data_IF_005634398760
#
_entry.id   IF_005634398760
#
_cell.length_a   1.000
_cell.length_b   1.000
_cell.length_c   1.000
_cell.angle_alpha   90.00
_cell.angle_beta   90.00
_cell.angle_gamma   90.00
#
_symmetry.space_group_name_H-M   'P 1'
#
loop_
_entity.id
_entity.type
_entity.pdbx_description
1 polymer ?
#
# COMPACT_ATOMS: atom_id res chain seq x y z
N UNK A 1 8.31 0.57 12.79
CA UNK A 1 7.58 1.52 12.20
C UNK A 1 8.35 2.30 10.65
N UNK A 2 7.82 2.07 9.91
CA UNK A 2 9.35 2.79 8.80
C UNK A 2 8.24 4.34 8.64
N UNK A 3 9.09 5.13 8.95
CA UNK A 3 8.38 6.67 8.65
C UNK A 3 8.31 7.14 7.30
N UNK A 4 7.81 7.34 6.36
CA UNK A 4 7.84 8.14 5.12
C UNK A 4 8.70 8.97 4.91
N UNK A 5 9.70 8.87 3.89
CA UNK A 5 10.44 9.96 4.11
C UNK A 5 9.71 11.42 3.75
N UNK A 6 10.14 12.40 4.07
CA UNK A 6 9.76 13.70 3.48
C UNK A 6 10.70 14.38 1.72
N UNK A 7 9.39 14.73 0.95
CA UNK A 7 9.92 14.78 -0.56
C UNK A 7 9.85 16.04 -0.54
N UNK A 8 9.47 17.03 0.40
CA UNK A 8 8.91 18.35 0.12
C UNK A 8 10.39 19.11 -0.15
N UNK A 9 10.51 20.49 -1.35
CA UNK A 9 11.91 21.41 -0.90
C UNK A 9 12.76 20.39 -1.58
N UNK A 10 12.65 19.21 -2.61
CA UNK A 10 13.38 18.38 -2.95
C UNK A 10 13.51 19.42 -5.00
N UNK A 11 15.21 19.10 -5.65
CA UNK A 11 15.00 19.84 -6.65
C UNK A 11 15.01 18.78 -7.72
N UNK A 12 14.19 17.85 -7.50
CA UNK A 12 13.20 16.98 -8.12
C UNK A 12 11.72 16.43 -7.40
N UNK A 13 10.79 16.93 -8.31
CA UNK A 13 9.21 16.71 -7.64
C UNK A 13 9.51 14.91 -7.48
N UNK A 14 9.52 14.61 -6.88
CA UNK A 14 9.55 13.11 -6.32
C UNK A 14 7.86 12.90 -5.66
N UNK A 15 7.48 14.00 -5.14
CA UNK A 15 6.35 13.47 -4.38
C UNK A 15 4.73 13.10 -5.31
N UNK A 16 5.18 14.29 -6.64
CA UNK A 16 4.14 13.52 -7.38
C UNK A 16 4.05 12.36 -7.91
N UNK A 17 5.58 11.43 -8.22
CA UNK A 17 5.78 10.24 -8.59
C UNK A 17 5.10 9.26 -7.40
N UNK A 18 4.93 9.61 -5.96
CA UNK A 18 4.70 8.94 -5.26
C UNK A 18 2.54 9.39 -5.02
N UNK A 19 2.00 10.17 -5.72
CA UNK A 19 1.04 10.33 -5.15
C UNK A 19 0.36 9.45 -6.70
N UNK A 20 1.14 9.82 -7.70
CA UNK A 20 0.44 8.55 -8.73
C UNK A 20 0.75 7.40 -8.68
N UNK A 21 1.77 6.94 -8.01
CA UNK A 21 1.63 5.27 -7.60
C UNK A 21 0.84 5.02 -6.56
N UNK A 22 0.41 6.09 -5.47
CA UNK A 22 -0.34 5.82 -4.84
C UNK A 22 -1.99 5.63 -5.30
N UNK A 23 -2.45 6.85 -5.96
CA UNK A 23 -3.68 6.99 -7.18
C UNK A 23 -3.72 5.59 -8.08
N UNK A 24 -2.82 4.92 -8.77
CA UNK A 24 -2.45 3.67 -9.14
C UNK A 24 -3.25 2.37 -8.75
N UNK A 25 -2.67 2.47 -7.50
CA UNK A 25 -2.72 0.97 -6.39
C UNK A 25 -4.04 0.99 -6.30
N UNK A 26 -4.86 2.15 -5.50
CA UNK A 26 -5.78 3.30 -4.91
C UNK A 26 -7.15 2.70 -6.00
N UNK A 27 -6.89 3.48 -7.39
CA UNK A 27 -7.68 2.80 -8.38
C UNK A 27 -7.88 0.99 -8.67
N UNK A 28 -6.66 -0.05 -8.60
CA UNK A 28 -6.68 -0.67 -8.68
C UNK A 28 -7.56 -1.49 -7.56
N UNK A 29 -7.09 -1.73 -6.35
CA UNK A 29 -7.72 -1.84 -5.65
C UNK A 29 -9.31 -1.48 -5.19
N UNK A 30 -10.12 -0.45 -6.00
CA UNK A 30 -11.51 0.02 -6.12
C UNK A 30 -12.13 -0.90 -7.21
N UNK A 31 -11.74 -1.68 -8.11
CA UNK A 31 -12.05 -2.31 -8.72
C UNK A 31 -12.75 -3.55 -8.41
N UNK A 32 -11.84 -4.11 -7.30
CA UNK A 32 -12.65 -5.38 -6.61
C UNK A 32 -13.32 -4.59 -5.61
N UNK A 33 -14.69 -5.27 -5.10
CA UNK A 33 -16.43 -4.69 -4.05
C UNK A 33 -15.48 -5.80 -3.19
N UNK A 34 -16.26 -4.76 -2.09
CA UNK A 34 -16.68 -5.37 -0.51
C UNK A 34 -15.17 -5.31 0.37
N UNK A 35 -14.70 -5.51 1.43
CA UNK A 35 -13.75 -5.84 1.98
C UNK A 35 -13.03 -7.09 0.82
N UNK A 36 -11.31 -6.38 1.37
CA UNK A 36 -10.32 -7.26 0.55
C UNK A 36 -9.48 -7.67 1.38
N UNK A 37 -8.15 -8.60 1.21
CA UNK A 37 -7.22 -9.08 1.35
C UNK A 37 -6.17 -9.25 0.69
N UNK A 38 -5.24 -8.04 0.93
CA UNK A 38 -4.12 -7.54 0.00
C UNK A 38 -2.85 -8.28 0.37
N UNK A 39 -2.70 -9.79 0.01
CA UNK A 39 -1.50 -10.62 -0.22
C UNK A 39 -0.35 -10.35 -0.92
N UNK A 40 0.81 -9.85 -0.25
CA UNK A 40 1.94 -9.21 -0.79
C UNK A 40 3.30 -10.17 -0.43
N UNK A 41 4.21 -10.20 -1.04
CA UNK A 41 5.43 -10.95 -1.39
C UNK A 41 6.19 -10.40 -0.22
N UNK A 42 6.74 -10.80 0.98
CA UNK A 42 6.98 -9.85 1.76
C UNK A 42 8.25 -8.92 1.83
N UNK A 43 9.34 -9.60 0.50
CA UNK A 43 10.25 -8.51 -0.22
C UNK A 43 9.64 -7.33 -0.48
N UNK A 44 8.25 -7.04 -0.93
CA UNK A 44 7.90 -5.94 -1.04
C UNK A 44 7.43 -4.84 -0.03
N UNK A 45 7.10 -5.56 1.18
CA UNK A 45 6.31 -4.91 2.08
C UNK A 45 7.19 -3.65 2.31
N UNK A 46 8.55 -3.25 2.63
CA UNK A 46 9.18 -2.25 2.80
C UNK A 46 8.88 -1.48 1.81
N UNK A 47 9.28 -1.55 0.41
CA UNK A 47 9.19 -0.34 -0.52
C UNK A 47 7.44 -0.18 -0.54
N UNK A 48 6.27 -0.97 -0.21
CA UNK A 48 4.67 -0.32 -0.48
C UNK A 48 4.72 0.49 0.84
N UNK A 49 5.31 -0.13 1.99
CA UNK A 49 5.14 1.07 3.07
C UNK A 49 5.73 2.66 2.96
N UNK A 50 6.92 2.96 1.74
CA UNK A 50 7.11 4.34 0.89
C UNK A 50 6.06 4.82 0.20
N UNK A 51 5.16 3.89 -0.19
CA UNK A 51 4.11 4.44 -0.77
C UNK A 51 2.53 4.68 0.09
N UNK A 52 2.03 3.60 0.75
CA UNK A 52 1.26 3.72 1.09
C UNK A 52 1.45 3.57 2.69
N UNK A 53 0.39 3.89 3.80
CA UNK A 53 0.21 3.57 4.98
C UNK A 53 -1.07 2.74 5.21
N UNK A 54 -0.49 2.18 5.91
CA UNK A 54 -1.56 1.13 6.27
C UNK A 54 -3.54 1.16 7.17
N UNK A 55 -3.14 2.34 7.79
CA UNK A 55 -4.25 3.09 7.76
C UNK A 55 -5.04 3.32 6.42
N UNK A 56 -4.02 4.04 5.49
CA UNK A 56 -5.12 4.09 4.61
C UNK A 56 -5.61 3.50 3.55
N UNK A 57 -4.93 2.25 3.65
CA UNK A 57 -5.27 0.68 3.26
C UNK A 57 -6.38 0.31 3.96
N UNK A 58 -6.71 0.61 5.41
CA UNK A 58 -7.80 0.00 6.10
C UNK A 58 -9.12 0.72 5.72
N UNK A 59 -9.17 1.76 5.33
CA UNK A 59 -10.23 3.07 5.30
C UNK A 59 -10.64 2.36 3.80
N UNK A 60 -10.03 1.95 3.00
CA UNK A 60 -10.68 1.48 1.94
C UNK A 60 -11.00 -0.54 1.57
N UNK A 61 -10.82 -0.64 3.38
CA UNK A 61 -11.62 -2.20 3.28
C UNK A 61 -10.89 -3.28 2.88
N UNK A 62 -9.10 -2.98 2.86
CA UNK A 62 -8.05 -3.83 2.74
C UNK A 62 -7.44 -3.96 3.87
N UNK A 63 -7.22 -5.10 3.93
CA UNK A 63 -6.36 -6.02 5.18
C UNK A 63 -5.11 -6.06 4.11
N UNK A 64 -3.76 -6.22 4.72
CA UNK A 64 -2.34 -6.49 4.30
C UNK A 64 -2.03 -7.47 4.88
N UNK A 65 -1.68 -8.44 4.37
CA UNK A 65 -0.62 -9.54 4.51
C UNK A 65 0.18 -10.19 4.18
N UNK A 66 1.19 -10.50 5.00
CA UNK A 66 2.39 -10.83 3.65
C UNK A 66 1.92 -12.58 3.25
N UNK A 67 2.53 -12.62 2.20
CA UNK A 67 2.48 -14.34 1.68
C UNK A 67 3.41 -14.88 2.74
N UNK A 68 2.43 -16.01 2.85
CA UNK A 68 2.87 -17.15 4.13
C UNK A 68 2.54 -18.85 3.48
N UNK A 69 3.06 -19.58 3.82
CA UNK A 69 2.89 -21.00 3.28
C UNK A 69 1.74 -21.47 4.07
N UNK A 70 1.13 -20.46 5.07
CA UNK A 70 -0.35 -21.13 5.88
C UNK A 70 -1.35 -20.52 5.11
N UNK A 71 -2.15 -20.95 5.27
CA UNK A 71 -3.80 -20.55 4.57
C UNK A 71 -4.05 -18.92 5.32
N UNK A 72 -4.51 -18.41 4.53
CA UNK A 72 -5.03 -17.28 4.74
C UNK A 72 -6.55 -17.17 4.98
N UNK A 73 -7.16 -17.28 6.26
CA UNK A 73 -8.60 -16.50 6.49
C UNK A 73 -8.89 -15.41 6.09
N UNK A 74 -9.82 -15.30 5.91
CA UNK A 74 -10.44 -13.93 5.75
C UNK A 74 -12.04 -13.91 6.08
N UNK A 75 -12.23 -12.91 6.81
CA UNK A 75 -14.12 -12.80 7.17
C UNK A 75 -14.90 -12.61 5.95
#
# INVERSE_FOLDING_TARGET
MAQIPNLDNAPINLASLRDQSQKELLNILRKARGKKCLVIDPKLGGSLSLLIQTSLLKEYGVELRHLSAEHVQTE
#
